data_IF_634039114843
#
_entry.id   IF_634039114843
#
_cell.length_a   1.000
_cell.length_b   1.000
_cell.length_c   1.000
_cell.angle_alpha   90.00
_cell.angle_beta   90.00
_cell.angle_gamma   90.00
#
_symmetry.space_group_name_H-M   'P 1'
#
loop_
_entity.id
_entity.type
_entity.pdbx_description
1 polymer ?
#
# COMPACT_ATOMS: atom_id res chain seq x y z
N UNK A 1 -17.42 -1.48 -21.03
CA UNK A 1 -16.14 -1.92 -20.55
C UNK A 1 -15.55 -1.47 -19.18
N UNK A 2 -15.41 -2.26 -18.06
CA UNK A 2 -15.33 -1.76 -16.44
C UNK A 2 -14.22 -1.18 -16.64
N UNK A 3 -14.49 -0.17 -16.35
CA UNK A 3 -12.87 0.52 -15.87
C UNK A 3 -12.79 0.70 -14.55
N UNK A 4 -11.09 0.37 -14.55
CA UNK A 4 -10.92 0.06 -13.09
C UNK A 4 -10.62 1.57 -12.60
N UNK A 5 -11.08 1.64 -11.78
CA UNK A 5 -11.47 3.19 -11.43
C UNK A 5 -10.79 3.22 -9.73
N UNK A 6 -10.05 2.08 -9.23
CA UNK A 6 -9.11 2.24 -7.76
C UNK A 6 -8.08 1.48 -8.15
N UNK A 7 -7.09 1.58 -7.37
CA UNK A 7 -5.77 0.56 -6.79
C UNK A 7 -5.81 0.64 -5.91
N UNK A 8 -5.59 -0.36 -5.08
CA UNK A 8 -5.86 -0.19 -3.74
C UNK A 8 -4.09 -1.17 -2.96
N UNK A 9 -3.49 -0.79 -2.15
CA UNK A 9 -2.47 -1.03 -1.79
C UNK A 9 -2.08 -1.09 -0.13
N UNK A 10 -1.62 -2.21 0.52
CA UNK A 10 -2.06 -2.77 2.08
C UNK A 10 -0.64 -2.80 2.13
N UNK A 11 -0.25 -2.12 3.81
CA UNK A 11 1.24 -2.56 4.16
C UNK A 11 1.40 -1.41 5.99
N UNK A 12 2.49 -1.67 6.40
CA UNK A 12 2.70 -1.16 7.88
C UNK A 12 3.68 0.00 7.53
N UNK A 13 4.20 -0.03 6.13
CA UNK A 13 5.34 1.41 5.56
C UNK A 13 5.84 2.15 6.67
N UNK A 14 6.61 1.14 7.58
CA UNK A 14 7.50 1.78 9.18
C UNK A 14 8.74 1.35 9.28
N UNK A 15 9.89 1.89 8.66
CA UNK A 15 9.66 3.44 8.57
C UNK A 15 9.46 3.54 7.07
N UNK A 16 9.13 4.58 6.44
CA UNK A 16 8.78 5.00 5.24
C UNK A 16 10.13 5.26 4.52
N UNK A 17 10.55 4.18 2.77
CA UNK A 17 11.67 4.50 2.43
C UNK A 17 11.29 4.73 1.11
N UNK A 18 12.01 5.20 -0.07
CA UNK A 18 12.49 5.17 -1.00
C UNK A 18 11.51 4.15 -1.99
N UNK A 19 11.64 2.77 -1.32
CA UNK A 19 11.07 1.57 -1.96
C UNK A 19 9.53 1.70 -2.38
N UNK A 20 8.57 2.39 -0.98
CA UNK A 20 7.40 2.42 -0.98
C UNK A 20 6.84 3.87 -1.98
N UNK A 21 7.84 4.76 -2.22
CA UNK A 21 7.26 6.17 -3.05
C UNK A 21 7.43 5.03 -4.78
N UNK A 22 8.35 4.21 -4.94
CA UNK A 22 8.29 3.97 -6.30
C UNK A 22 7.01 2.54 -6.34
N UNK A 23 6.63 2.36 -5.30
CA UNK A 23 5.75 1.35 -5.25
C UNK A 23 4.14 1.92 -5.45
N UNK A 24 4.03 2.94 -4.33
CA UNK A 24 3.19 4.08 -4.85
C UNK A 24 2.72 4.75 -5.89
N UNK A 25 4.13 4.73 -6.75
CA UNK A 25 3.90 5.56 -7.82
C UNK A 25 3.35 4.87 -9.03
N UNK A 26 4.21 3.71 -8.83
CA UNK A 26 3.72 2.23 -9.99
C UNK A 26 1.98 2.23 -9.74
N UNK A 27 1.96 2.01 -8.33
CA UNK A 27 0.45 1.45 -8.13
C UNK A 27 -0.31 2.57 -9.12
N UNK A 28 0.01 4.20 -8.77
CA UNK A 28 -0.42 5.25 -9.18
C UNK A 28 -1.24 4.93 -10.31
N UNK A 29 -0.42 4.53 -11.23
CA UNK A 29 -0.72 4.73 -12.76
C UNK A 29 -1.56 3.58 -13.63
N UNK A 30 -2.15 2.70 -12.06
CA UNK A 30 -3.48 1.70 -12.68
C UNK A 30 -4.34 1.90 -12.72
N UNK A 31 -4.92 2.95 -11.77
CA UNK A 31 -6.15 3.43 -11.71
C UNK A 31 -6.22 5.05 -11.30
N UNK A 32 -7.45 5.91 -11.88
CA UNK A 32 -7.75 6.99 -11.31
C UNK A 32 -7.16 7.10 -9.99
N UNK A 33 -7.31 6.66 -9.04
CA UNK A 33 -7.36 6.61 -7.51
C UNK A 33 -6.68 5.63 -6.75
N UNK A 34 -5.73 6.04 -6.19
CA UNK A 34 -4.72 5.09 -5.22
C UNK A 34 -5.33 4.95 -4.08
N UNK A 35 -5.16 4.18 -2.96
CA UNK A 35 -5.48 3.62 -1.85
C UNK A 35 -4.98 3.03 -1.38
N UNK A 36 -4.12 3.82 0.00
CA UNK A 36 -3.26 3.40 0.98
C UNK A 36 -4.08 3.01 2.35
N UNK A 37 -3.61 1.63 2.15
CA UNK A 37 -4.23 1.24 3.85
C UNK A 37 -2.88 0.71 4.47
N UNK A 38 -2.64 1.74 5.81
CA UNK A 38 -1.69 1.86 6.84
C UNK A 38 -2.31 0.91 7.95
N UNK A 39 -1.60 -0.65 7.88
CA UNK A 39 -1.93 -1.57 8.97
C UNK A 39 -1.46 -1.11 10.18
N UNK A 40 -1.49 -1.32 11.33
CA UNK A 40 -1.70 -0.95 12.32
C UNK A 40 -0.30 -1.85 13.40
N UNK A 41 -0.07 -1.72 14.60
CA UNK A 41 0.80 -2.86 15.29
C UNK A 41 0.52 -4.00 15.31
N UNK A 42 -1.09 -4.71 15.45
CA UNK A 42 -1.35 -5.79 15.99
C UNK A 42 -1.06 -6.36 14.38
N UNK A 43 -0.87 -5.38 13.51
CA UNK A 43 -0.89 -6.76 12.07
C UNK A 43 0.82 -6.95 11.76
N UNK A 44 1.51 -5.95 12.49
CA UNK A 44 3.29 -6.21 12.45
C UNK A 44 3.44 -7.20 13.42
N UNK A 45 3.00 -7.40 14.58
CA UNK A 45 3.18 -8.73 15.51
C UNK A 45 2.53 -9.60 15.20
N UNK A 46 1.69 -10.02 14.21
CA UNK A 46 1.27 -11.27 14.10
C UNK A 46 1.82 -11.86 13.02
N UNK A 47 2.27 -10.81 12.27
CA UNK A 47 2.97 -11.39 11.14
C UNK A 47 4.08 -11.26 11.11
N UNK A 48 4.76 -10.72 11.95
CA UNK A 48 6.48 -10.69 12.44
C UNK A 48 7.13 -11.41 13.26
N UNK A 49 5.96 -12.07 13.96
CA UNK A 49 6.02 -13.09 14.85
C UNK A 49 6.95 -12.47 16.18
N UNK A 50 7.18 -11.37 17.09
CA UNK A 50 7.73 -11.04 18.12
C UNK A 50 7.24 -12.05 19.35
#
# INVERSE_FOLDING_TARGET
MNRVESVVVSGGFDPIHVGHLRMFKEASELAPRLIVIVNNDNFLMQKKGY
#
